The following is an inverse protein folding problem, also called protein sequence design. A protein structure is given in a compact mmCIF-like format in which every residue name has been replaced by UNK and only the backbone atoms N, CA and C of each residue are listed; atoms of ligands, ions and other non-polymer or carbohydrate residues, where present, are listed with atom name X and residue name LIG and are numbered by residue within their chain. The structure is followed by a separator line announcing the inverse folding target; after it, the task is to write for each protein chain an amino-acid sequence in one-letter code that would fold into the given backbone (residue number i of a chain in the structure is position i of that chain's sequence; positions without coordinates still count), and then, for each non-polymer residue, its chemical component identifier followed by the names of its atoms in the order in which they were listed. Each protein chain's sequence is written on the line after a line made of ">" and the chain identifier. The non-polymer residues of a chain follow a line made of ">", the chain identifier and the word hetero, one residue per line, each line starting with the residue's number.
data_IF_733879854912
#
_entry.id   IF_733879854912
#
_cell.length_a   1.000
_cell.length_b   1.000
_cell.length_c   1.000
_cell.angle_alpha   90.00
_cell.angle_beta   90.00
_cell.angle_gamma   90.00
#
_symmetry.space_group_name_H-M   'P 1'
#
loop_
_entity.id
_entity.type
_entity.pdbx_description
1 polymer ?
#
# COMPACT_ATOMS: atom_id res chain seq x y z
N UNK A 1 -28.14 -22.63 3.95
CA UNK A 1 -26.96 -23.42 3.71
C UNK A 1 -26.03 -22.63 3.83
N UNK A 2 -24.77 -22.20 5.06
CA UNK A 2 -23.85 -21.49 4.58
C UNK A 2 -22.66 -21.72 4.31
N UNK A 3 -22.41 -21.22 3.00
CA UNK A 3 -21.51 -21.37 2.24
C UNK A 3 -19.95 -21.05 3.64
N UNK A 4 -19.49 -21.60 4.16
CA UNK A 4 -18.68 -21.10 4.79
C UNK A 4 -17.27 -21.13 3.25
N UNK A 5 -17.17 -19.78 2.54
CA UNK A 5 -16.31 -19.75 1.56
C UNK A 5 -14.88 -19.85 2.29
N UNK A 6 -13.86 -21.32 2.33
CA UNK A 6 -12.91 -21.44 2.78
C UNK A 6 -11.88 -20.30 2.23
N UNK A 7 -11.47 -18.97 2.87
CA UNK A 7 -10.60 -18.19 2.66
C UNK A 7 -8.96 -19.54 2.89
N UNK A 8 -8.33 -19.26 1.69
CA UNK A 8 -6.60 -19.40 2.10
C UNK A 8 -5.82 -18.46 2.78
N UNK A 9 -5.01 -19.20 3.81
CA UNK A 9 -3.95 -18.76 4.62
C UNK A 9 -3.22 -18.03 3.61
N UNK A 10 -3.01 -18.36 2.41
CA UNK A 10 -2.20 -17.17 1.71
C UNK A 10 -2.95 -16.30 0.25
N UNK A 11 -2.71 -15.47 -0.25
CA UNK A 11 -2.89 -15.09 -1.39
C UNK A 11 -1.76 -14.61 -2.49
N UNK A 12 -2.05 -14.62 -3.43
CA UNK A 12 -0.97 -14.29 -4.52
C UNK A 12 -1.10 -13.03 -4.88
N UNK A 13 -0.46 -11.98 -5.00
CA UNK A 13 -0.64 -10.60 -5.44
C UNK A 13 0.56 -10.36 -6.58
N UNK A 14 -0.23 -10.17 -7.48
CA UNK A 14 0.29 -10.47 -9.33
C UNK A 14 1.03 -9.32 -9.65
N UNK A 15 2.22 -8.47 -10.37
CA UNK A 15 3.03 -7.25 -10.66
C UNK A 15 2.48 -7.13 -12.59
N UNK A 16 2.33 -6.14 -12.73
CA UNK A 16 2.12 -5.67 -13.97
C UNK A 16 3.20 -6.64 -15.19
N UNK A 17 4.61 -6.55 -14.80
CA UNK A 17 5.28 -7.19 -15.78
C UNK A 17 5.24 -8.97 -15.42
N UNK A 18 4.10 -9.44 -14.52
CA UNK A 18 3.91 -10.76 -14.77
C UNK A 18 4.70 -11.59 -12.62
N UNK A 19 5.67 -11.02 -12.07
CA UNK A 19 6.09 -11.52 -10.92
C UNK A 19 4.70 -11.81 -9.99
N UNK A 20 4.95 -13.08 -9.10
CA UNK A 20 3.88 -13.43 -8.31
C UNK A 20 4.48 -13.50 -7.13
N UNK A 21 3.59 -12.69 -6.09
CA UNK A 21 4.06 -13.15 -5.21
C UNK A 21 2.97 -13.59 -3.69
N UNK A 22 3.23 -14.61 -3.11
CA UNK A 22 2.93 -15.19 -2.14
C UNK A 22 2.89 -14.61 -0.84
N UNK A 23 1.90 -14.04 -0.21
CA UNK A 23 1.51 -13.43 1.17
C UNK A 23 0.63 -14.01 1.94
N UNK A 24 0.86 -14.00 3.50
CA UNK A 24 -0.17 -14.11 4.21
C UNK A 24 -1.11 -12.99 4.15
N UNK A 25 -2.37 -13.60 4.02
CA UNK A 25 -3.74 -12.93 3.90
C UNK A 25 -3.66 -12.13 5.29
N UNK A 26 -3.67 -12.39 6.11
CA UNK A 26 -3.11 -11.12 7.57
C UNK A 26 -2.77 -10.42 7.29
N UNK A 27 -1.66 -10.41 6.41
CA UNK A 27 -0.92 -9.18 6.12
C UNK A 27 -1.67 -8.29 5.00
N UNK A 28 -1.63 -9.12 3.85
CA UNK A 28 -2.65 -8.37 2.89
C UNK A 28 -3.66 -7.77 2.78
N UNK A 29 -4.37 -8.08 4.01
CA UNK A 29 -5.45 -7.36 4.57
C UNK A 29 -5.46 -6.00 5.32
N UNK A 30 -4.05 -5.88 5.49
CA UNK A 30 -3.84 -4.51 6.05
C UNK A 30 -3.89 -3.44 5.24
N UNK A 31 -4.06 -3.58 3.92
CA UNK A 31 -4.14 -2.78 2.85
C UNK A 31 -5.87 -2.86 2.57
N UNK A 32 -6.39 -1.93 2.57
CA UNK A 32 -7.83 -1.85 2.44
C UNK A 32 -8.65 -1.98 0.92
N UNK A 33 -7.32 -1.54 0.27
CA UNK A 33 -7.64 -2.06 -1.68
C UNK A 33 -7.72 -3.60 -1.37
N UNK A 34 -6.44 -3.98 -1.23
CA UNK A 34 -6.32 -5.43 -1.47
C UNK A 34 -7.58 -6.70 -0.57
N UNK A 35 -8.00 -5.64 0.86
CA UNK A 35 -8.86 -6.60 1.37
C UNK A 35 -9.95 -6.87 0.23
N UNK A 36 -10.63 -5.45 -0.29
CA UNK A 36 -11.67 -5.16 -1.00
C UNK A 36 -11.92 -6.13 -2.16
N UNK A 37 -10.54 -6.51 -2.81
CA UNK A 37 -10.47 -7.44 -3.84
C UNK A 37 -10.56 -8.72 -3.21
N UNK A 38 -10.49 -9.16 -2.29
CA UNK A 38 -10.43 -10.21 -1.57
C UNK A 38 -11.95 -10.80 -0.86
N UNK A 39 -12.81 -9.86 -1.27
CA UNK A 39 -13.62 -9.68 -0.20
C UNK A 39 -15.00 -10.65 -0.70
N UNK A 40 -15.21 -12.13 -0.27
CA UNK A 40 -15.80 -12.65 -1.34
C UNK A 40 -17.21 -12.33 -1.48
N UNK A 41 -17.89 -11.17 -0.41
CA UNK A 41 -18.99 -10.46 -0.43
C UNK A 41 -19.34 -9.72 -2.34
N UNK A 42 -17.97 -8.71 -2.82
CA UNK A 42 -17.87 -8.37 -3.87
C UNK A 42 -17.86 -10.01 -4.83
N UNK A 43 -18.40 -9.72 -5.75
CA UNK A 43 -18.80 -11.32 -6.55
C UNK A 43 -17.29 -11.08 -8.04
N UNK A 44 -16.50 -10.23 -7.03
CA UNK A 44 -15.47 -10.63 -8.53
C UNK A 44 -14.76 -11.72 -8.39
N UNK A 45 -13.73 -11.93 -9.29
CA UNK A 45 -13.36 -13.43 -9.69
C UNK A 45 -11.72 -13.17 -9.31
N UNK A 46 -11.32 -12.37 -8.57
CA UNK A 46 -10.15 -12.08 -7.52
C UNK A 46 -10.44 -12.88 -6.34
N UNK A 47 -11.83 -12.59 -5.48
CA UNK A 47 -11.77 -13.42 -3.79
C UNK A 47 -12.33 -14.92 -4.81
N UNK A 48 -12.69 -15.36 -5.51
CA UNK A 48 -12.92 -16.82 -5.58
C UNK A 48 -11.29 -17.43 -6.43
N UNK A 49 -10.63 -16.51 -6.89
CA UNK A 49 -9.00 -17.04 -6.87
C UNK A 49 -7.33 -17.02 -6.13
N UNK A 50 -7.99 -16.16 -5.27
CA UNK A 50 -7.19 -16.00 -3.92
C UNK A 50 -6.33 -14.90 -4.60
N UNK A 51 -6.30 -14.75 -5.72
CA UNK A 51 -5.21 -14.10 -6.65
C UNK A 51 -5.47 -12.23 -7.17
N UNK A 52 -4.44 -11.30 -6.74
CA UNK A 52 -4.87 -9.87 -7.34
C UNK A 52 -4.02 -9.66 -8.19
N UNK A 53 -4.70 -8.85 -9.26
CA UNK A 53 -3.44 -9.03 -10.38
C UNK A 53 -3.70 -7.45 -10.32
N UNK A 54 -2.39 -6.69 -10.43
CA UNK A 54 -1.71 -5.18 -10.48
C UNK A 54 -1.26 -4.62 -11.26
N UNK A 55 -2.32 -4.37 -12.21
CA UNK A 55 -1.72 -3.44 -13.94
C UNK A 55 -1.30 -2.49 -13.91
N UNK A 56 -0.99 -1.66 -12.93
CA UNK A 56 -0.30 -0.65 -12.78
C UNK A 56 1.03 -0.48 -11.76
N UNK A 57 1.65 -1.81 -11.37
CA UNK A 57 2.19 -2.08 -10.09
C UNK A 57 3.28 -2.80 -10.85
N UNK A 58 4.64 -2.53 -10.52
CA UNK A 58 5.57 -3.11 -11.59
C UNK A 58 5.94 -4.62 -10.53
N UNK A 59 7.12 -5.05 -10.66
CA UNK A 59 7.33 -6.29 -9.70
C UNK A 59 8.39 -6.11 -8.83
N UNK A 60 9.60 -4.82 -9.04
CA UNK A 60 9.88 -4.42 -8.03
C UNK A 60 9.58 -3.39 -7.01
N UNK A 61 8.47 -2.67 -7.58
CA UNK A 61 7.64 -1.81 -6.47
C UNK A 61 6.48 -3.12 -5.31
N UNK A 62 6.16 -3.57 -6.79
CA UNK A 62 5.07 -4.49 -5.49
C UNK A 62 5.84 -5.45 -4.52
N UNK A 63 7.22 -6.13 -4.84
CA UNK A 63 8.09 -6.49 -3.76
C UNK A 63 8.03 -5.73 -2.06
N UNK A 64 8.33 -4.69 -2.75
CA UNK A 64 8.77 -3.30 -1.52
C UNK A 64 7.28 -3.20 -0.78
N UNK A 65 6.29 -3.29 -1.88
CA UNK A 65 4.88 -2.89 -1.00
C UNK A 65 4.51 -4.35 -0.05
N UNK A 66 5.10 -6.20 -0.56
CA UNK A 66 4.96 -6.66 0.18
C UNK A 66 5.64 -6.72 1.40
N UNK A 67 7.35 -6.49 1.64
CA UNK A 67 7.93 -6.11 2.65
C UNK A 67 7.35 -4.80 3.76
N UNK A 68 6.74 -4.08 3.00
CA UNK A 68 5.99 -3.02 3.77
C UNK A 68 4.61 -3.85 4.97
N UNK A 69 4.00 -4.73 3.91
CA UNK A 69 2.80 -5.59 4.45
C UNK A 69 3.28 -6.26 5.47
N UNK A 70 4.29 -7.07 5.65
CA UNK A 70 4.97 -7.96 7.01
C UNK A 70 5.34 -6.66 7.85
N UNK A 71 6.23 -6.11 7.80
CA UNK A 71 6.64 -4.85 8.26
C UNK A 71 5.73 -4.00 9.17
N UNK A 72 4.90 -3.90 8.98
CA UNK A 72 3.70 -3.23 9.21
C UNK A 72 2.67 -4.16 10.23
N UNK A 73 2.79 -5.48 9.76
CA UNK A 73 1.72 -6.26 10.49
C UNK A 73 3.36 -6.63 11.56
N UNK A 74 4.12 -6.69 11.73
CA UNK A 74 5.07 -7.20 12.39
C UNK A 74 5.14 -6.23 13.82
N UNK A 75 4.88 -4.60 13.48
CA UNK A 75 5.19 -4.00 14.14
C UNK A 75 3.99 -2.85 14.77
N UNK A 76 2.64 -3.79 14.71
CA UNK A 76 1.76 -3.18 15.14
C UNK A 76 1.40 -2.37 16.46
N UNK A 77 1.99 -3.06 17.29
CA UNK A 77 1.74 -2.81 18.73
C UNK A 77 3.48 -2.16 19.13
N UNK A 78 4.31 -2.05 18.27
CA UNK A 78 5.58 -1.71 18.46
C UNK A 78 5.43 0.35 18.31
N UNK A 79 6.37 0.61 19.76
CA UNK A 79 6.22 2.43 19.74
C UNK A 79 7.70 2.90 18.99
N UNK A 80 8.43 1.73 19.52
CA UNK A 80 10.29 2.73 18.09
C UNK A 80 10.24 1.51 17.55
N UNK A 81 10.02 1.79 16.36
CA UNK A 81 10.12 0.70 14.97
C UNK A 81 11.13 1.41 14.38
N UNK A 82 12.44 0.77 13.66
CA UNK A 82 13.36 1.04 12.84
C UNK A 82 12.73 1.41 11.60
N UNK A 83 13.13 2.36 10.18
CA UNK A 83 12.83 2.74 9.45
C UNK A 83 13.04 1.44 7.83
N UNK A 84 11.97 1.76 7.65
CA UNK A 84 12.30 0.65 6.21
C UNK A 84 13.07 1.02 5.33
N UNK A 85 14.19 0.33 4.65
CA UNK A 85 14.98 0.82 3.88
C UNK A 85 14.54 0.53 2.56
N UNK A 86 14.06 1.80 1.63
CA UNK A 86 13.78 2.07 0.61
C UNK A 86 15.06 2.94 -0.51
N UNK A 87 15.38 2.07 -1.33
CA UNK A 87 16.03 2.86 -2.50
C UNK A 87 15.30 4.30 -2.94
N UNK A 88 15.77 5.39 -2.48
CA UNK A 88 15.38 6.34 -3.55
C UNK A 88 14.62 6.45 -5.07
N UNK A 89 15.12 5.38 -5.52
CA UNK A 89 15.13 5.01 -7.18
C UNK A 89 13.37 5.01 -7.16
N UNK A 90 12.86 4.31 -5.73
CA UNK A 90 10.98 3.30 -5.71
C UNK A 90 10.60 4.23 -5.49
N UNK A 91 10.96 5.50 -4.74
CA UNK A 91 9.96 6.53 -4.05
C UNK A 91 8.80 7.07 -4.63
N UNK A 92 9.00 7.31 -6.13
CA UNK A 92 7.44 7.77 -6.33
C UNK A 92 6.75 6.82 -7.07
N UNK A 93 7.37 5.75 -7.56
CA UNK A 93 6.74 4.55 -7.74
C UNK A 93 5.68 4.04 -6.60
N UNK A 94 6.53 4.12 -5.71
CA UNK A 94 5.79 3.04 -4.45
C UNK A 94 5.32 4.35 -4.05
N UNK A 95 5.19 5.69 -3.69
CA UNK A 95 4.27 6.39 -3.75
C UNK A 95 2.51 6.43 -4.23
N UNK A 96 2.96 6.32 -5.53
CA UNK A 96 1.90 6.01 -6.12
C UNK A 96 1.11 4.88 -5.73
N UNK A 97 2.07 3.92 -5.56
CA UNK A 97 1.55 2.12 -5.33
C UNK A 97 0.40 2.32 -3.95
N UNK A 98 1.49 3.30 -3.23
CA UNK A 98 0.40 3.75 -1.92
C UNK A 98 -0.73 4.02 -1.45
N UNK A 99 -0.81 5.49 -2.63
CA UNK A 99 -2.16 6.53 -2.80
C UNK A 99 -3.13 4.88 -3.48
N UNK A 100 -2.93 4.18 -4.41
CA UNK A 100 -3.66 3.27 -4.96
C UNK A 100 -4.19 2.03 -3.76
N UNK A 101 -3.13 1.81 -2.64
CA UNK A 101 -3.33 0.37 -2.01
C UNK A 101 -3.65 1.12 -0.93
N UNK A 102 -3.80 2.48 -0.67
CA UNK A 102 -4.64 3.11 0.70
C UNK A 102 -6.17 2.99 0.82
N UNK A 103 -6.18 2.05 1.68
CA UNK A 103 -7.32 2.04 2.82
C UNK A 103 -7.26 2.17 4.32
N UNK A 104 -8.05 3.55 4.27
CA UNK A 104 -8.10 4.16 5.51
C UNK A 104 -7.39 4.36 6.95
N UNK A 105 -5.91 4.09 6.92
CA UNK A 105 -5.10 4.54 7.13
C UNK A 105 -3.80 5.04 6.97
N UNK A 106 -4.03 6.65 5.99
CA UNK A 106 -3.33 7.25 5.72
C UNK A 106 -1.91 7.95 6.54
N UNK A 107 -1.54 7.76 7.54
CA UNK A 107 -0.89 8.56 8.30
C UNK A 107 0.14 7.93 8.76
N UNK A 108 0.08 6.34 8.76
CA UNK A 108 1.33 5.29 9.02
C UNK A 108 2.09 5.25 8.29
N UNK A 109 1.50 5.40 6.79
CA UNK A 109 2.47 4.96 5.84
C UNK A 109 2.89 6.01 5.14
N UNK A 110 2.53 7.24 5.44
CA UNK A 110 3.12 8.47 4.80
C UNK A 110 3.86 9.15 6.08
N UNK A 111 4.19 9.02 7.22
CA UNK A 111 4.62 9.24 8.21
C UNK A 111 5.95 8.30 7.90
N UNK A 112 6.21 7.31 8.12
CA UNK A 112 7.28 6.02 7.81
C UNK A 112 8.23 6.46 6.72
N UNK A 113 7.32 6.42 5.65
CA UNK A 113 8.22 6.68 4.17
C UNK A 113 8.41 8.05 4.09
N UNK A 114 8.00 9.22 4.81
CA UNK A 114 8.30 10.13 4.99
C UNK A 114 9.62 10.62 5.85
N UNK A 115 9.92 9.82 6.70
CA UNK A 115 10.85 10.16 7.54
C UNK A 115 12.32 9.25 7.22
N UNK A 116 12.06 8.48 6.16
CA UNK A 116 13.15 7.84 5.45
C UNK A 116 13.42 8.95 3.86
N UNK A 117 12.76 9.80 3.42
CA UNK A 117 13.07 11.16 2.43
C UNK A 117 13.98 12.04 3.32
N UNK A 118 13.93 11.92 4.86
CA UNK A 118 14.60 13.05 5.99
C UNK A 118 16.17 12.56 5.66
N UNK A 119 16.43 11.47 5.50
CA UNK A 119 17.78 11.42 5.53
C UNK A 119 18.60 11.66 4.25
N UNK A 120 18.21 12.48 3.42
CA UNK A 120 18.57 12.96 2.55
C UNK A 120 18.05 13.85 2.12
N UNK A 121 17.53 15.60 2.30
CA UNK A 121 16.93 16.60 2.17
C UNK A 121 16.30 16.71 1.06
N UNK A 122 15.03 16.84 0.93
CA UNK A 122 14.26 18.11 0.20
C UNK A 122 12.41 18.15 1.29
N UNK A 123 12.18 18.75 1.10
CA UNK A 123 10.43 19.16 1.47
C UNK A 123 9.82 18.50 0.70
N UNK A 124 8.96 17.42 1.44
CA UNK A 124 7.28 16.84 1.31
C UNK A 124 6.70 16.61 2.36
N UNK A 125 6.52 17.74 3.01
CA UNK A 125 5.39 17.76 4.18
C UNK A 125 4.36 18.56 3.37
N UNK A 126 3.50 17.20 3.38
CA UNK A 126 2.22 17.20 2.78
C UNK A 126 1.74 16.28 3.45
N UNK A 127 1.12 16.28 4.59
CA UNK A 127 -0.05 15.98 5.02
C UNK A 127 -1.06 16.59 4.50
N UNK A 128 -2.15 15.79 3.56
CA UNK A 128 -2.88 16.40 2.60
C UNK A 128 -4.11 17.85 3.39
N UNK A 129 -3.71 18.79 3.26
CA UNK A 129 -4.55 20.11 3.26
C UNK A 129 -4.48 21.21 3.08
N UNK A 130 -3.22 21.77 1.71
CA UNK A 130 -3.01 23.13 1.73
C UNK A 130 -2.71 23.00 -0.06
N UNK A 131 -2.99 21.78 -0.69
CA UNK A 131 -3.15 22.13 -2.55
C UNK A 131 -3.97 22.64 -2.91
N UNK A 132 -5.70 22.41 -2.26
CA UNK A 132 -6.26 23.61 -2.89
C UNK A 132 -6.73 24.90 -2.34
N UNK A 133 -5.71 25.14 -1.49
CA UNK A 133 -6.16 26.62 -1.00
C UNK A 133 -4.74 27.41 -1.25
N UNK A 134 -3.84 27.37 -2.15
CA UNK A 134 -2.84 28.07 -2.97
C UNK A 134 -3.17 28.30 -4.13
N UNK A 135 -3.91 27.88 -5.05
CA UNK A 135 -4.35 28.22 -6.42
C UNK A 135 -5.71 29.10 -6.10
N UNK A 136 -5.52 29.53 -5.24
CA UNK A 136 -6.85 30.60 -5.26
C UNK A 136 -6.53 32.28 -4.20
N UNK A 137 -5.30 32.21 -4.53
CA UNK A 137 -4.93 33.30 -4.01
C UNK A 137 -4.01 34.07 -4.79
N UNK A 138 -3.73 33.65 -5.85
CA UNK A 138 -2.40 34.56 -7.04
C UNK A 138 -3.44 35.00 -8.28
N UNK A 139 -5.00 35.18 -8.13
CA UNK A 139 -5.77 35.89 -9.04
C UNK A 139 -6.69 36.46 -8.31
N UNK A 140 -6.23 37.42 -7.84
CA UNK A 140 -6.72 38.72 -7.48
C UNK A 140 -5.76 39.94 -7.50
N UNK A 141 -5.33 40.49 -8.50
CA UNK A 141 -4.74 41.66 -8.84
C UNK A 141 -5.33 41.94 -9.73
#
# INVERSE_FOLDING_TARGET
>A
MASSTETTEYVTLVSRDGFEFKVLRSAANISGAIRRMLDPTNNFAEAKSNRCVFENINGVVLEKVCEYLYYNEKHKDTKDVPDMDIPPELCLELLMAADYLNGEHRESFLHRMGNLARGRAVLLTTSRCSLMTMLSSELCL
#
